data_IF_709473063266
#
_entry.id   IF_709473063266
#
_cell.length_a   1.000
_cell.length_b   1.000
_cell.length_c   1.000
_cell.angle_alpha   90.00
_cell.angle_beta   90.00
_cell.angle_gamma   90.00
#
_symmetry.space_group_name_H-M   'P 1'
#
loop_
_entity.id
_entity.type
_entity.pdbx_description
1 polymer ?
#
# COMPACT_ATOMS: atom_id res chain seq x y z
N UNK A 1 -42.11 0.25 6.85
CA UNK A 1 -40.12 0.25 8.22
C UNK A 1 -39.16 1.16 6.95
N UNK A 2 -38.51 1.81 7.25
CA UNK A 2 -37.20 2.33 6.02
C UNK A 2 -36.00 1.56 6.90
N UNK A 3 -35.40 0.89 6.53
CA UNK A 3 -33.85 1.17 7.45
C UNK A 3 -33.34 1.78 7.58
N UNK A 4 -32.78 2.97 8.15
CA UNK A 4 -31.82 3.75 8.53
C UNK A 4 -30.28 3.07 8.74
N UNK A 5 -29.79 2.46 7.97
CA UNK A 5 -28.87 1.37 8.15
C UNK A 5 -27.43 2.16 7.09
N UNK A 6 -27.77 3.39 6.28
CA UNK A 6 -26.53 3.69 5.57
C UNK A 6 -25.46 5.08 6.15
N UNK A 7 -25.99 6.10 7.41
CA UNK A 7 -24.82 7.08 7.54
C UNK A 7 -23.87 6.55 8.53
N UNK A 8 -24.15 5.80 9.21
CA UNK A 8 -23.30 5.17 10.89
C UNK A 8 -22.01 4.28 10.17
N UNK A 9 -22.38 3.64 8.96
CA UNK A 9 -21.19 2.94 8.37
C UNK A 9 -20.10 3.70 7.80
N UNK A 10 -20.90 4.73 6.62
CA UNK A 10 -19.89 5.72 6.01
C UNK A 10 -19.14 6.16 7.34
N UNK A 11 -19.69 6.94 8.36
CA UNK A 11 -18.49 8.01 8.96
C UNK A 11 -17.40 6.83 9.91
N UNK A 12 -17.80 5.76 10.24
CA UNK A 12 -16.60 4.36 10.61
C UNK A 12 -15.93 3.91 9.81
N UNK A 13 -16.23 3.91 8.50
CA UNK A 13 -15.29 3.36 7.61
C UNK A 13 -14.10 4.68 7.11
N UNK A 14 -14.96 5.97 7.33
CA UNK A 14 -13.74 7.26 6.82
C UNK A 14 -12.67 7.31 7.95
N UNK A 15 -13.49 7.34 9.09
CA UNK A 15 -12.57 7.63 10.35
C UNK A 15 -11.24 6.72 10.25
N UNK A 16 -11.75 5.09 10.12
CA UNK A 16 -10.68 4.22 10.12
C UNK A 16 -9.39 4.24 9.20
N UNK A 17 -10.23 4.92 7.94
CA UNK A 17 -9.48 4.98 6.91
C UNK A 17 -8.37 6.07 6.70
N UNK A 18 -8.95 6.76 7.79
CA UNK A 18 -7.76 8.48 8.28
C UNK A 18 -6.70 7.84 9.51
N UNK A 19 -7.34 6.52 9.87
CA UNK A 19 -6.31 5.97 10.93
C UNK A 19 -5.15 5.06 10.33
N UNK A 20 -5.59 4.44 9.26
CA UNK A 20 -4.84 3.89 8.01
C UNK A 20 -3.68 4.61 7.70
N UNK A 21 -4.26 5.62 7.09
CA UNK A 21 -3.59 7.10 6.04
C UNK A 21 -2.55 7.45 6.95
N UNK A 22 -2.59 7.79 8.51
CA UNK A 22 -1.88 8.62 9.02
C UNK A 22 -0.91 7.18 10.03
N UNK A 23 -1.15 6.16 9.82
CA UNK A 23 -0.42 5.22 10.48
C UNK A 23 1.25 5.14 8.98
N UNK A 24 0.21 5.23 7.51
CA UNK A 24 1.30 4.98 6.86
C UNK A 24 2.42 6.30 6.73
N UNK A 25 2.04 7.40 7.24
CA UNK A 25 2.25 8.93 7.33
C UNK A 25 3.22 8.41 8.42
N UNK A 26 2.67 8.06 9.30
CA UNK A 26 4.31 7.94 10.49
C UNK A 26 4.89 6.36 10.66
N UNK A 27 4.86 5.41 9.31
CA UNK A 27 5.40 4.43 9.51
C UNK A 27 6.71 4.06 10.06
N UNK A 28 7.24 3.82 10.79
CA UNK A 28 8.82 3.40 11.19
C UNK A 28 8.84 1.91 11.87
N UNK A 29 9.96 1.93 12.21
CA UNK A 29 10.09 0.61 13.51
C UNK A 29 9.03 0.53 14.34
N UNK A 30 9.32 1.43 15.35
CA UNK A 30 8.70 1.23 16.28
C UNK A 30 7.03 1.74 16.55
N UNK A 31 6.49 1.74 15.58
CA UNK A 31 4.99 1.89 15.04
C UNK A 31 4.29 0.95 14.56
N UNK A 32 5.88 -0.75 13.92
CA UNK A 32 5.13 -1.93 13.43
C UNK A 32 4.62 -2.42 14.56
N UNK A 33 4.04 -1.82 16.28
CA UNK A 33 3.28 -2.95 16.80
C UNK A 33 2.01 -2.79 16.20
N UNK A 34 1.48 -1.64 15.92
CA UNK A 34 0.27 -0.97 15.98
C UNK A 34 -0.83 -1.68 14.28
N UNK A 35 0.39 -2.85 14.03
CA UNK A 35 0.04 -3.19 12.54
C UNK A 35 -1.12 -4.23 12.85
N UNK A 36 -1.50 -4.87 14.28
CA UNK A 36 -2.23 -5.61 14.88
C UNK A 36 -3.89 -4.75 14.78
N UNK A 37 -3.93 -3.35 15.06
CA UNK A 37 -5.04 -2.55 15.41
C UNK A 37 -5.67 -2.18 13.91
N UNK A 38 -4.39 -2.60 12.95
CA UNK A 38 -5.36 -2.30 11.24
C UNK A 38 -5.47 -3.51 10.40
N UNK A 39 -4.85 -4.75 10.97
CA UNK A 39 -4.67 -5.92 9.88
C UNK A 39 -5.28 -7.08 10.07
N UNK A 40 -6.15 -7.55 10.04
CA UNK A 40 -7.09 -8.54 10.38
C UNK A 40 -6.09 -9.68 10.36
N UNK A 41 -6.25 -11.16 11.47
CA UNK A 41 -4.78 -11.89 12.01
C UNK A 41 -4.51 -12.75 10.36
N UNK A 42 -5.64 -13.33 9.85
CA UNK A 42 -5.49 -13.67 8.83
C UNK A 42 -5.73 -12.77 7.15
N UNK A 43 -4.92 -11.62 7.21
CA UNK A 43 -4.47 -10.45 6.31
C UNK A 43 -3.70 -10.88 5.29
N UNK A 44 -4.02 -10.81 3.89
CA UNK A 44 -3.57 -10.69 2.85
C UNK A 44 -2.54 -9.57 2.30
N UNK A 45 -1.17 -9.89 1.48
CA UNK A 45 -0.06 -8.42 1.42
C UNK A 45 0.16 -8.97 0.15
N UNK A 46 0.06 -7.99 -0.89
CA UNK A 46 0.98 -8.46 -2.15
C UNK A 46 1.65 -7.09 -2.46
N UNK A 47 2.66 -7.39 -2.96
CA UNK A 47 3.19 -6.16 -3.44
C UNK A 47 3.85 -7.04 -5.24
N UNK A 48 4.41 -5.74 -5.83
CA UNK A 48 5.63 -6.38 -6.94
C UNK A 48 6.29 -7.68 -6.78
N UNK A 49 7.10 -7.88 -5.66
CA UNK A 49 8.03 -8.75 -5.10
C UNK A 49 7.48 -10.34 -4.82
N UNK A 50 6.43 -9.91 -3.62
CA UNK A 50 6.28 -11.21 -3.00
C UNK A 50 4.34 -10.98 -2.29
N UNK A 51 4.09 -12.15 -2.02
CA UNK A 51 2.87 -12.24 -1.35
C UNK A 51 2.90 -13.08 0.00
N UNK A 52 2.47 -12.72 0.95
CA UNK A 52 2.35 -13.52 1.87
C UNK A 52 0.50 -13.11 3.07
N UNK A 53 0.60 -13.97 3.76
CA UNK A 53 -0.50 -13.90 4.88
C UNK A 53 -0.41 -14.10 6.28
N UNK A 54 -1.16 -13.31 6.83
CA UNK A 54 -1.31 -13.27 8.45
C UNK A 54 -0.26 -12.42 8.94
N UNK A 55 -0.52 -11.66 10.08
CA UNK A 55 0.45 -10.87 10.68
C UNK A 55 2.03 -10.87 10.81
N UNK A 56 2.25 -11.89 11.22
CA UNK A 56 3.33 -12.18 11.86
C UNK A 56 4.29 -11.74 10.25
N UNK A 57 3.54 -12.54 9.07
CA UNK A 57 4.60 -12.28 7.54
C UNK A 57 4.14 -11.09 7.15
N UNK A 58 3.27 -10.02 7.16
CA UNK A 58 3.04 -8.87 7.17
C UNK A 58 4.23 -7.75 7.83
N UNK A 59 4.04 -8.51 8.89
CA UNK A 59 5.12 -7.26 9.87
C UNK A 59 6.27 -7.80 9.59
N UNK A 60 6.98 -8.88 9.09
CA UNK A 60 8.27 -9.31 8.66
C UNK A 60 8.68 -8.40 7.42
N UNK A 61 7.49 -8.45 6.33
CA UNK A 61 7.79 -7.41 5.20
C UNK A 61 8.14 -5.85 5.28
N UNK A 62 7.48 -4.83 6.50
CA UNK A 62 7.93 -4.04 6.96
C UNK A 62 9.23 -4.02 7.77
N UNK A 63 9.67 -4.98 8.64
CA UNK A 63 10.71 -5.03 9.20
C UNK A 63 11.85 -5.35 8.03
N UNK A 64 11.67 -6.11 7.24
CA UNK A 64 13.11 -6.22 6.18
C UNK A 64 12.92 -4.63 5.00
N UNK A 65 11.58 -4.42 4.97
CA UNK A 65 11.94 -3.11 4.24
C UNK A 65 12.76 -2.26 5.06
N UNK A 66 12.83 -1.94 6.46
CA UNK A 66 13.22 -0.80 7.20
C UNK A 66 14.92 -1.11 7.25
N UNK A 67 15.17 -2.70 7.32
CA UNK A 67 16.42 -2.86 7.45
C UNK A 67 16.90 -2.72 6.29
N UNK A 68 16.84 -2.80 4.92
CA UNK A 68 17.14 -2.23 3.60
C UNK A 68 17.22 -0.71 3.49
N UNK A 69 16.04 -0.29 4.46
CA UNK A 69 15.54 1.42 3.56
C UNK A 69 15.22 1.93 4.99
N UNK A 70 16.48 2.31 5.97
CA UNK A 70 16.29 2.87 7.22
C UNK A 70 15.42 4.24 7.39
N UNK A 71 16.12 5.14 6.25
CA UNK A 71 15.11 6.41 5.92
C UNK A 71 14.21 6.72 5.53
N UNK A 72 14.01 5.56 4.75
CA UNK A 72 12.56 5.27 3.83
C UNK A 72 10.80 5.88 4.91
N UNK A 73 10.28 6.26 3.93
CA UNK A 73 8.68 7.28 4.13
C UNK A 73 8.02 7.21 3.22
N UNK A 74 6.60 7.09 3.39
CA UNK A 74 5.60 7.15 2.28
C UNK A 74 5.18 8.61 3.21
N UNK A 75 4.87 9.31 1.81
CA UNK A 75 3.97 10.34 1.62
C UNK A 75 2.42 9.47 1.53
N UNK A 76 1.53 10.03 1.72
CA UNK A 76 -0.03 9.85 1.52
C UNK A 76 -0.67 10.81 0.84
N UNK A 77 -0.64 10.61 -0.72
CA UNK A 77 -1.27 12.18 -1.56
C UNK A 77 -2.91 12.10 -0.90
N UNK A 78 -3.25 11.11 -1.46
CA UNK A 78 -4.96 10.79 -0.98
C UNK A 78 -5.61 9.18 -0.89
N UNK A 79 -6.86 9.35 -0.38
CA UNK A 79 -7.25 8.13 0.15
C UNK A 79 -8.97 8.08 -0.48
N UNK A 80 -9.52 7.55 -1.41
CA UNK A 80 -10.74 7.04 -2.15
C UNK A 80 -11.30 5.87 -1.73
N UNK A 81 -12.54 5.95 -0.82
CA UNK A 81 -13.06 4.99 -1.01
C UNK A 81 -14.44 4.71 -2.04
N UNK A 82 -14.28 3.31 -2.72
CA UNK A 82 -14.85 3.04 -4.07
C UNK A 82 -16.84 3.31 -3.81
N UNK A 83 -17.52 3.85 -4.46
CA UNK A 83 -18.60 4.08 -3.94
C UNK A 83 -19.44 2.63 -4.32
N UNK A 84 -19.21 1.76 -3.57
CA UNK A 84 -20.36 0.65 -3.51
C UNK A 84 -20.65 0.38 -1.79
N UNK A 85 -21.14 0.60 -1.30
CA UNK A 85 -21.73 0.73 -0.11
C UNK A 85 -22.15 -0.50 0.12
N UNK A 86 -22.74 -1.21 -0.79
CA UNK A 86 -23.35 -2.87 -0.27
C UNK A 86 -22.12 -3.95 -0.25
N UNK A 87 -20.91 -3.45 -0.76
CA UNK A 87 -20.32 -4.71 -0.98
C UNK A 87 -19.41 -4.50 0.43
N UNK A 88 -19.57 -5.53 1.16
CA UNK A 88 -18.44 -5.93 1.98
C UNK A 88 -17.69 -7.31 1.57
N UNK A 89 -16.88 -7.58 1.86
CA UNK A 89 -15.82 -5.92 1.86
C UNK A 89 -15.53 -4.69 1.28
N UNK A 90 -15.37 -3.98 2.18
CA UNK A 90 -15.71 -2.48 1.80
C UNK A 90 -13.98 -2.21 1.17
N UNK A 91 -14.04 -1.09 -0.07
CA UNK A 91 -12.90 -1.34 -0.78
C UNK A 91 -12.27 -0.04 -0.78
N UNK A 92 -11.17 0.64 -0.76
CA UNK A 92 -10.43 1.63 -0.96
C UNK A 92 -8.72 1.60 -1.70
N UNK A 93 -8.77 2.83 -2.25
CA UNK A 93 -7.41 3.08 -3.11
C UNK A 93 -6.71 4.25 -2.03
N UNK A 94 -5.16 3.70 -1.65
CA UNK A 94 -4.67 4.92 -0.71
C UNK A 94 -3.75 5.35 -2.02
N UNK A 95 -3.12 6.30 -2.58
CA UNK A 95 -2.42 6.89 -3.25
C UNK A 95 -1.11 7.23 -2.41
N UNK A 96 0.02 6.75 -2.97
CA UNK A 96 1.34 7.36 -1.89
C UNK A 96 2.59 7.67 -3.40
N UNK A 97 3.56 8.25 -2.22
CA UNK A 97 4.78 8.53 -2.81
C UNK A 97 6.24 7.95 -1.58
N UNK A 98 6.32 6.91 -2.51
CA UNK A 98 7.64 6.10 -1.07
C UNK A 98 8.99 6.57 -1.25
N UNK A 99 9.64 7.76 -0.22
CA UNK A 99 10.45 7.89 -0.60
C UNK A 99 11.93 7.25 -0.19
N UNK A 100 12.79 6.75 -0.45
CA UNK A 100 14.06 6.16 -0.25
C UNK A 100 15.07 6.33 -0.91
N UNK A 101 16.65 5.95 -0.37
CA UNK A 101 18.13 6.19 -0.69
C UNK A 101 18.46 4.86 -1.40
N UNK A 102 18.89 5.10 -2.93
CA UNK A 102 19.28 4.28 -3.79
C UNK A 102 20.38 5.00 -3.99
N UNK A 103 21.57 4.20 -4.16
CA UNK A 103 23.18 4.44 -4.41
C UNK A 103 23.33 6.04 -3.93
N UNK A 104 23.08 6.20 -2.64
CA UNK A 104 23.30 7.24 -2.11
C UNK A 104 22.51 8.69 -2.77
N UNK A 105 21.82 8.30 -3.75
CA UNK A 105 20.49 9.24 -4.16
C UNK A 105 18.89 9.31 -3.63
N UNK A 106 18.39 10.15 -2.95
CA UNK A 106 16.82 10.07 -2.72
C UNK A 106 16.67 9.57 -4.07
N UNK A 107 15.44 8.86 -4.53
CA UNK A 107 14.77 8.75 -5.21
C UNK A 107 12.72 8.82 -4.66
N UNK A 108 12.08 8.98 -5.31
CA UNK A 108 10.81 8.43 -5.04
C UNK A 108 10.40 7.05 -5.71
N UNK A 109 9.23 6.53 -5.28
CA UNK A 109 8.06 5.19 -5.75
C UNK A 109 6.94 5.82 -5.81
N UNK A 110 5.88 6.27 -6.73
CA UNK A 110 4.55 6.49 -6.86
C UNK A 110 3.93 5.37 -7.15
N UNK A 111 2.76 4.79 -6.03
CA UNK A 111 2.00 4.03 -5.92
C UNK A 111 0.35 3.93 -5.62
N UNK A 112 0.32 2.91 -5.84
CA UNK A 112 -1.04 2.72 -4.68
C UNK A 112 -1.69 1.73 -4.28
N UNK A 113 -2.26 1.68 -3.23
CA UNK A 113 -3.02 0.57 -2.77
C UNK A 113 -4.30 0.26 -2.42
N UNK A 114 -4.68 -0.80 -3.06
CA UNK A 114 -5.69 -0.99 -2.62
C UNK A 114 -6.41 -2.06 -1.31
N UNK A 115 -6.84 -1.71 -0.88
CA UNK A 115 -7.45 -2.10 0.44
C UNK A 115 -9.23 -2.76 0.15
N UNK A 116 -9.10 -3.91 1.07
CA UNK A 116 -10.50 -4.38 1.53
C UNK A 116 -10.60 -4.58 2.84
N UNK A 117 -11.47 -3.75 3.29
CA UNK A 117 -11.49 -3.88 4.83
C UNK A 117 -12.64 -4.71 5.44
N UNK A 118 -13.02 -6.03 6.43
CA UNK A 118 -13.66 -6.31 6.73
C UNK A 118 -14.91 -4.88 7.57
N UNK A 119 -16.25 -6.19 8.29
CA UNK A 119 -17.24 -5.32 8.66
C UNK A 119 -16.72 -4.59 10.19
N UNK A 120 -15.52 -4.85 10.52
CA UNK A 120 -15.05 -4.25 11.57
C UNK A 120 -14.10 -2.93 11.32
N UNK A 121 -13.76 -3.37 10.21
CA UNK A 121 -12.32 -2.49 9.49
C UNK A 121 -11.12 -2.70 9.80
N UNK A 122 -11.19 -3.76 9.77
CA UNK A 122 -9.40 -4.61 10.00
C UNK A 122 -9.25 -4.87 8.36
N UNK A 123 -8.00 -4.23 7.98
CA UNK A 123 -7.90 -4.85 6.23
C UNK A 123 -7.36 -6.10 6.62
N UNK A 124 -8.46 -7.03 5.44
CA UNK A 124 -8.33 -8.19 5.44
C UNK A 124 -7.53 -8.45 4.13
N UNK A 125 -7.52 -7.77 2.97
CA UNK A 125 -6.58 -7.95 1.47
C UNK A 125 -5.99 -6.74 1.43
N UNK A 126 -5.13 -6.45 1.29
CA UNK A 126 -3.69 -5.14 0.47
C UNK A 126 -2.66 -5.75 -0.96
N UNK A 127 -3.37 -5.02 -1.57
CA UNK A 127 -2.56 -5.02 -2.84
C UNK A 127 -1.53 -3.90 -3.07
N UNK A 128 -0.90 -3.52 -3.34
CA UNK A 128 0.28 -2.74 -3.74
C UNK A 128 0.24 -2.31 -5.13
N UNK A 129 0.08 -1.61 -5.82
CA UNK A 129 0.21 -1.18 -7.08
C UNK A 129 1.51 -0.31 -7.95
N UNK A 130 2.17 -0.57 -8.48
CA UNK A 130 3.37 0.74 -8.84
C UNK A 130 4.72 -0.25 -10.00
N UNK A 131 4.83 0.41 -10.55
CA UNK A 131 5.31 0.09 -12.02
C UNK A 131 6.77 0.27 -11.34
N UNK A 132 7.33 -1.32 -11.02
CA UNK A 132 8.86 -1.77 -10.74
C UNK A 132 9.39 -1.68 -11.52
N UNK A 133 9.40 -1.35 -13.11
CA UNK A 133 10.23 -1.44 -14.16
C UNK A 133 10.43 0.29 -14.45
N UNK A 134 9.72 1.00 -14.12
CA UNK A 134 9.74 2.49 -14.83
C UNK A 134 10.47 2.94 -13.41
N UNK A 135 9.75 2.09 -11.83
CA UNK A 135 10.12 3.18 -10.83
C UNK A 135 11.68 2.85 -10.28
N UNK A 136 11.60 1.58 -10.32
CA UNK A 136 12.99 0.92 -9.76
C UNK A 136 14.12 0.14 -10.68
N UNK A 137 13.60 -0.61 -11.99
CA UNK A 137 14.78 -1.52 -12.77
C UNK A 137 15.36 -0.13 -13.65
N UNK A 138 14.52 0.57 -14.36
CA UNK A 138 15.04 1.63 -15.25
C UNK A 138 15.85 2.50 -14.09
N UNK A 139 16.18 2.63 -12.73
CA UNK A 139 17.08 3.68 -11.99
C UNK A 139 18.34 3.14 -11.90
N UNK A 140 17.92 1.24 -12.38
CA UNK A 140 19.70 0.62 -12.18
C UNK A 140 20.32 0.25 -13.40
N UNK A 141 21.37 0.75 -13.37
CA UNK A 141 22.32 0.97 -14.72
C UNK A 141 22.17 0.06 -15.65
N UNK A 142 22.57 -0.91 -15.41
CA UNK A 142 21.84 -2.59 -16.16
C UNK A 142 20.96 -3.18 -16.55
N UNK A 143 19.94 -2.56 -15.58
CA UNK A 143 18.40 -2.74 -16.11
C UNK A 143 17.82 -1.89 -16.86
N UNK A 144 18.11 -1.05 -16.90
CA UNK A 144 17.85 0.45 -17.41
C UNK A 144 17.79 0.33 -18.98
N UNK A 145 18.66 -0.10 -19.69
CA UNK A 145 19.52 -0.72 -20.92
C UNK A 145 18.20 -1.23 -21.59
N UNK A 146 18.41 -2.31 -21.00
CA UNK A 146 16.85 -3.50 -20.71
C UNK A 146 15.82 -3.55 -20.85
N UNK A 147 15.23 -2.64 -19.98
CA UNK A 147 13.76 -2.01 -19.95
C UNK A 147 13.67 -0.95 -21.47
N UNK A 148 14.73 -0.13 -21.24
CA UNK A 148 14.49 0.76 -23.01
C UNK A 148 14.13 -0.32 -24.11
N UNK A 149 14.90 -1.25 -24.18
CA UNK A 149 14.89 -1.69 -25.23
C UNK A 149 13.32 -2.91 -25.43
N UNK A 150 13.17 -3.04 -24.52
CA UNK A 150 12.09 -4.04 -24.14
C UNK A 150 10.55 -2.98 -24.44
N UNK A 151 10.59 -1.71 -24.29
CA UNK A 151 9.81 -0.68 -24.13
C UNK A 151 9.83 -0.43 -25.42
N UNK A 152 10.78 0.14 -26.61
CA UNK A 152 10.79 0.32 -28.11
C UNK A 152 10.51 -1.10 -28.90
N UNK A 153 10.21 -2.20 -28.28
CA UNK A 153 9.74 -3.48 -28.70
C UNK A 153 8.48 -3.44 -28.82
N UNK A 154 7.51 -2.84 -27.60
CA UNK A 154 5.95 -3.06 -27.19
C UNK A 154 5.82 -2.07 -27.62
N UNK A 155 5.83 -0.66 -27.37
CA UNK A 155 5.33 0.23 -27.42
C UNK A 155 5.30 0.41 -28.97
N UNK A 156 3.62 1.17 -29.60
CA UNK A 156 4.49 2.13 -30.63
C UNK A 156 4.64 3.29 -30.68
N UNK A 157 5.84 3.39 -31.54
CA UNK A 157 6.62 4.75 -31.91
C UNK A 157 5.93 5.66 -32.44
#
# INVERSE_FOLDING_TARGET
MRQTHSCTDSASISAKLNQIKAFYETLSPSSLDQISELYGPEARFKDPFQSVQGLPAIRAVFEHMFAIQPHSRFVVDGITQTAHPLTVPAQSCLRWTYWLVLRGKTVSIQGCTWLCLDQQGYIVDHRDYWDAAEELYEKLPALSWLMRWLRRKIAPG
#
